data_IF_761536174917
#
_entry.id   IF_761536174917
#
_cell.length_a   1.000
_cell.length_b   1.000
_cell.length_c   1.000
_cell.angle_alpha   90.00
_cell.angle_beta   90.00
_cell.angle_gamma   90.00
#
_symmetry.space_group_name_H-M   'P 1'
#
loop_
_entity.id
_entity.type
_entity.pdbx_description
1 polymer ?
#
# COMPACT_ATOMS: atom_id res chain seq x y z
N UNK A 1 -36.57 -23.04 -7.21
CA UNK A 1 -36.34 -22.32 -6.38
C UNK A 1 -34.92 -21.79 -5.54
N UNK A 2 -34.61 -22.72 -5.22
CA UNK A 2 -33.29 -22.79 -4.72
C UNK A 2 -32.12 -21.65 -5.16
N UNK A 3 -32.13 -22.10 -6.49
CA UNK A 3 -30.92 -21.59 -7.76
C UNK A 3 -31.04 -19.97 -8.10
N UNK A 4 -32.15 -19.83 -8.55
CA UNK A 4 -32.75 -18.39 -8.67
C UNK A 4 -32.75 -17.40 -7.22
N UNK A 5 -33.12 -17.70 -6.20
CA UNK A 5 -32.53 -16.86 -4.47
C UNK A 5 -31.01 -17.33 -4.79
N UNK A 6 -30.08 -17.91 -4.76
CA UNK A 6 -28.47 -17.96 -4.74
C UNK A 6 -28.31 -17.14 -5.73
N UNK A 7 -28.69 -16.90 -6.83
CA UNK A 7 -27.89 -15.89 -8.33
C UNK A 7 -28.31 -14.07 -7.79
N UNK A 8 -29.75 -14.37 -6.97
CA UNK A 8 -30.27 -13.01 -6.93
C UNK A 8 -29.48 -12.36 -5.82
N UNK A 9 -28.94 -13.66 -4.28
CA UNK A 9 -28.12 -13.41 -3.49
C UNK A 9 -27.04 -12.71 -3.86
N UNK A 10 -25.68 -13.73 -4.52
CA UNK A 10 -25.01 -13.55 -5.09
C UNK A 10 -24.91 -12.18 -6.40
N UNK A 11 -26.36 -11.68 -6.87
CA UNK A 11 -26.38 -10.67 -7.49
C UNK A 11 -26.26 -9.23 -6.50
N UNK A 12 -27.14 -9.45 -5.66
CA UNK A 12 -27.08 -8.75 -4.81
C UNK A 12 -26.19 -8.43 -3.63
N UNK A 13 -25.62 -9.83 -3.64
CA UNK A 13 -23.82 -9.39 -3.09
C UNK A 13 -23.12 -8.94 -3.82
N UNK A 14 -22.63 -8.75 -5.30
CA UNK A 14 -22.12 -8.52 -6.36
C UNK A 14 -22.62 -6.97 -6.37
N UNK A 15 -23.77 -6.31 -5.67
CA UNK A 15 -24.01 -5.14 -5.74
C UNK A 15 -23.95 -4.60 -4.40
N UNK A 16 -23.90 -5.15 -3.03
CA UNK A 16 -23.55 -4.67 -1.85
C UNK A 16 -22.33 -4.81 -1.39
N UNK A 17 -21.11 -5.32 -2.25
CA UNK A 17 -19.83 -5.38 -1.85
C UNK A 17 -19.08 -4.87 -3.39
N UNK A 18 -19.62 -3.90 -3.85
CA UNK A 18 -18.81 -3.10 -4.75
C UNK A 18 -18.21 -1.99 -3.69
N UNK A 19 -17.44 -2.13 -3.09
CA UNK A 19 -16.74 -1.58 -2.19
C UNK A 19 -15.65 -0.74 -2.74
N UNK A 20 -15.80 0.73 -3.25
CA UNK A 20 -15.10 1.51 -3.61
C UNK A 20 -13.88 1.95 -2.51
N UNK A 21 -12.67 1.76 -2.39
CA UNK A 21 -11.89 2.00 -1.24
C UNK A 21 -10.48 3.32 -2.25
N UNK A 22 -10.37 4.09 -1.17
CA UNK A 22 -9.33 4.95 -1.08
C UNK A 22 -7.64 4.26 -0.70
N UNK A 23 -6.87 4.09 -1.80
CA UNK A 23 -5.51 3.95 -1.07
C UNK A 23 -4.50 4.71 -1.46
N UNK A 24 -3.76 5.19 -0.65
CA UNK A 24 -2.47 5.80 -0.93
C UNK A 24 -1.21 5.52 -0.93
N UNK A 25 -0.53 4.83 -1.63
CA UNK A 25 0.66 4.23 -1.86
C UNK A 25 2.04 5.37 -1.63
N UNK A 26 2.60 5.09 -0.53
CA UNK A 26 3.78 6.29 -0.30
C UNK A 26 5.12 6.05 0.24
N UNK A 27 6.56 6.75 -0.08
CA UNK A 27 7.13 5.41 0.31
C UNK A 27 8.53 6.34 -0.63
N UNK A 28 10.05 5.95 -0.42
CA UNK A 28 10.66 6.69 -0.55
C UNK A 28 11.21 6.36 -2.15
N UNK A 29 11.66 7.04 -2.96
CA UNK A 29 11.65 6.78 -4.75
C UNK A 29 12.65 5.61 -4.76
N UNK A 30 12.50 4.80 -5.69
CA UNK A 30 12.90 3.07 -5.81
C UNK A 30 12.49 2.25 -5.16
N UNK A 31 11.30 2.37 -4.40
CA UNK A 31 10.87 1.46 -3.11
C UNK A 31 10.24 0.65 -4.01
N UNK A 32 9.65 0.71 -5.17
CA UNK A 32 8.90 -0.05 -6.46
C UNK A 32 7.44 0.04 -6.02
N UNK A 33 7.02 1.10 -5.42
CA UNK A 33 5.81 1.30 -5.60
C UNK A 33 4.96 1.29 -6.79
N UNK A 34 5.65 1.99 -8.36
CA UNK A 34 4.50 1.92 -9.79
C UNK A 34 4.56 0.76 -10.28
N UNK A 35 5.76 -0.55 -9.18
CA UNK A 35 5.69 -2.40 -9.78
C UNK A 35 4.41 -2.78 -8.92
N UNK A 36 4.33 -2.41 -7.72
CA UNK A 36 3.55 -3.04 -6.96
C UNK A 36 1.77 -2.46 -7.75
N UNK A 37 1.99 -1.25 -7.76
CA UNK A 37 0.80 -1.08 -8.44
C UNK A 37 0.41 -1.56 -9.60
N UNK A 38 1.52 -2.09 -10.72
CA UNK A 38 1.03 -2.58 -11.84
C UNK A 38 1.21 -4.23 -11.97
N UNK A 39 1.15 -4.62 -10.85
CA UNK A 39 1.17 -6.28 -10.50
C UNK A 39 -0.23 -6.17 -9.70
N UNK A 40 -0.67 -5.57 -8.48
CA UNK A 40 -1.94 -5.23 -8.49
C UNK A 40 -3.08 -5.27 -9.32
N UNK A 41 -2.84 -4.52 -10.61
CA UNK A 41 -3.87 -3.90 -11.44
C UNK A 41 -3.51 -5.33 -12.48
N UNK A 42 -3.07 -6.74 -12.55
CA UNK A 42 -2.80 -7.82 -13.21
C UNK A 42 -2.04 -7.21 -14.41
N UNK A 43 -1.16 -6.63 -13.96
CA UNK A 43 0.03 -6.18 -15.56
C UNK A 43 1.27 -7.14 -14.91
N UNK A 44 1.98 -7.09 -16.09
CA UNK A 44 3.44 -7.91 -15.84
C UNK A 44 3.91 -6.70 -15.53
N UNK A 45 5.02 -7.15 -14.50
CA UNK A 45 6.02 -6.50 -13.95
C UNK A 45 7.39 -6.23 -15.13
N UNK A 46 7.85 -4.97 -14.84
CA UNK A 46 8.84 -4.36 -15.97
C UNK A 46 10.11 -3.56 -15.29
N UNK A 47 11.10 -4.07 -15.67
CA UNK A 47 12.68 -3.51 -14.80
C UNK A 47 12.70 -2.19 -15.03
N UNK A 48 11.99 -1.17 -16.17
CA UNK A 48 12.21 -0.35 -16.35
C UNK A 48 11.04 0.90 -15.72
N UNK A 49 10.81 0.79 -14.69
CA UNK A 49 9.59 2.21 -14.49
C UNK A 49 10.47 3.52 -14.68
N UNK A 50 10.02 4.31 -15.49
CA UNK A 50 10.05 6.28 -15.58
C UNK A 50 9.68 6.53 -13.99
N UNK A 51 11.04 7.40 -13.32
CA UNK A 51 9.90 8.29 -12.33
C UNK A 51 8.93 8.64 -12.55
N UNK A 52 7.85 8.49 -12.09
CA UNK A 52 6.60 9.37 -12.06
C UNK A 52 6.82 10.69 -11.75
N UNK A 53 6.27 11.62 -13.09
CA UNK A 53 6.61 13.20 -12.87
C UNK A 53 5.24 12.99 -12.31
N UNK A 54 4.70 13.71 -10.85
CA UNK A 54 3.46 14.15 -10.83
C UNK A 54 2.97 13.31 -10.29
N UNK A 55 1.44 13.50 -10.05
CA UNK A 55 0.43 12.42 -9.62
C UNK A 55 -0.11 11.63 -10.74
N UNK A 56 -0.50 10.29 -10.16
CA UNK A 56 -0.68 9.47 -11.18
C UNK A 56 -2.04 8.71 -10.50
N UNK A 57 -3.07 8.71 -10.37
CA UNK A 57 -4.32 8.44 -10.08
C UNK A 57 -4.48 6.40 -10.69
N UNK A 58 -4.14 5.47 -10.01
CA UNK A 58 -4.05 4.02 -10.97
C UNK A 58 -5.46 3.39 -9.78
N UNK A 59 -6.29 2.88 -10.91
CA UNK A 59 -7.46 2.26 -10.38
C UNK A 59 -7.33 0.94 -10.92
N UNK A 60 -7.24 0.05 -9.39
CA UNK A 60 -7.18 -1.49 -9.64
C UNK A 60 -8.09 -2.31 -8.91
N UNK A 61 -9.08 -2.57 -10.21
CA UNK A 61 -10.25 -3.83 -9.85
C UNK A 61 -10.09 -5.04 -9.29
N UNK A 62 -9.85 -5.31 -8.21
CA UNK A 62 -10.27 -6.99 -7.41
C UNK A 62 -11.41 -7.92 -7.12
N UNK A 63 -11.76 -8.34 -7.77
CA UNK A 63 -13.35 -8.93 -8.13
C UNK A 63 -14.11 -7.42 -7.90
N UNK A 64 -15.15 -7.00 -6.68
CA UNK A 64 -16.11 -6.07 -6.58
C UNK A 64 -15.43 -4.47 -5.68
N UNK A 65 -13.99 -4.86 -5.19
CA UNK A 65 -13.10 -3.76 -4.85
C UNK A 65 -12.46 -2.83 -5.97
N UNK A 66 -12.74 -1.63 -5.90
CA UNK A 66 -11.73 -0.39 -6.58
C UNK A 66 -11.22 0.13 -5.77
N UNK A 67 -9.77 -0.44 -5.84
CA UNK A 67 -8.90 0.62 -5.36
C UNK A 67 -8.00 1.68 -6.35
N UNK A 68 -8.27 2.59 -5.26
CA UNK A 68 -7.75 4.17 -5.99
C UNK A 68 -6.34 4.06 -5.81
N UNK A 69 -5.70 4.15 -6.25
CA UNK A 69 -4.57 4.10 -5.40
C UNK A 69 -3.18 5.40 -6.14
N UNK A 70 -2.92 6.02 -5.72
CA UNK A 70 -1.81 7.30 -5.78
C UNK A 70 -0.65 6.80 -5.16
N UNK A 71 -0.02 7.04 -7.01
CA UNK A 71 1.16 7.13 -6.72
C UNK A 71 2.16 8.68 -7.10
N UNK A 72 2.55 8.53 -6.06
CA UNK A 72 2.77 10.22 -5.48
C UNK A 72 4.48 9.47 -6.00
N UNK A 73 5.19 10.78 -6.75
CA UNK A 73 6.61 10.74 -6.52
C UNK A 73 7.48 10.93 -5.10
N UNK A 74 8.56 9.98 -4.93
CA UNK A 74 9.14 10.06 -3.67
C UNK A 74 9.95 10.61 -3.79
N UNK A 75 10.26 11.55 -4.96
CA UNK A 75 11.89 13.12 -4.37
C UNK A 75 11.25 14.04 -3.18
N UNK A 76 12.25 14.28 -2.90
CA UNK A 76 12.08 15.18 -1.87
C UNK A 76 11.11 16.22 -1.93
N UNK A 77 10.96 17.17 -2.80
CA UNK A 77 10.20 18.38 -3.74
C UNK A 77 8.60 17.69 -3.39
N UNK A 78 7.96 16.88 -3.50
CA UNK A 78 6.77 15.90 -3.61
C UNK A 78 6.02 15.55 -2.43
N UNK A 79 6.98 15.49 -1.43
CA UNK A 79 6.49 14.23 0.05
C UNK A 79 6.24 15.33 0.70
N UNK A 80 6.00 16.86 0.78
CA UNK A 80 5.49 18.27 1.04
C UNK A 80 3.63 17.70 0.86
N UNK A 81 3.42 16.84 -0.04
CA UNK A 81 2.50 16.97 -0.24
C UNK A 81 1.33 15.17 0.21
N UNK A 82 2.18 14.08 0.25
CA UNK A 82 1.83 12.98 0.96
C UNK A 82 0.54 13.14 2.34
N UNK A 83 0.50 14.29 2.74
CA UNK A 83 -0.41 14.44 3.53
C UNK A 83 -2.11 14.93 3.09
N UNK A 84 -1.55 15.59 2.06
CA UNK A 84 -2.95 16.27 1.11
C UNK A 84 -3.65 14.98 0.71
N UNK A 85 -2.86 14.24 0.24
CA UNK A 85 -3.50 12.75 -0.80
C UNK A 85 -4.03 11.59 -0.09
N UNK A 86 -3.26 11.42 1.62
CA UNK A 86 -3.46 10.48 2.63
C UNK A 86 -4.55 11.12 3.11
N UNK A 87 -5.54 12.23 2.98
CA UNK A 87 -6.68 12.60 3.89
C UNK A 87 -7.58 11.94 3.23
N UNK A 88 -7.77 11.69 4.06
CA UNK A 88 -9.89 10.51 3.97
C UNK A 88 -9.75 9.30 3.18
N UNK A 89 -8.25 9.07 2.74
CA UNK A 89 -8.29 7.45 2.51
C UNK A 89 -8.61 5.90 3.26
N UNK A 90 -8.97 5.16 3.37
CA UNK A 90 -8.98 4.30 4.11
C UNK A 90 -7.90 3.05 4.80
N UNK A 91 -6.95 3.88 3.92
CA UNK A 91 -5.81 2.85 3.95
C UNK A 91 -4.35 3.47 3.89
N UNK A 92 -3.51 4.17 4.22
CA UNK A 92 -2.35 4.74 3.87
C UNK A 92 -0.90 3.20 3.81
N UNK A 93 -0.73 2.97 2.48
CA UNK A 93 -0.03 1.89 2.25
C UNK A 93 2.12 2.47 1.97
N UNK A 94 2.70 1.55 3.07
CA UNK A 94 3.90 2.72 3.07
C UNK A 94 5.15 1.74 2.52
N UNK A 95 5.49 2.10 1.27
CA UNK A 95 6.43 0.63 0.77
C UNK A 95 7.67 1.35 1.16
N UNK A 96 8.56 0.28 1.39
CA UNK A 96 10.55 0.49 1.38
C UNK A 96 10.71 -0.68 0.90
N UNK A 97 12.04 -0.06 0.53
CA UNK A 97 12.69 -1.08 0.27
C UNK A 97 14.11 -2.31 1.18
N UNK A 98 13.85 -3.02 1.30
CA UNK A 98 14.18 -3.95 2.36
C UNK A 98 15.61 -4.31 2.04
N UNK A 99 16.25 -4.44 0.82
CA UNK A 99 17.79 -4.30 0.47
C UNK A 99 18.52 -3.08 0.55
N UNK A 100 17.59 -2.42 0.43
CA UNK A 100 18.40 -0.91 0.62
C UNK A 100 17.93 -0.31 2.19
N UNK A 101 18.96 -0.76 2.83
CA UNK A 101 19.63 -0.37 4.17
C UNK A 101 20.34 0.87 4.29
N UNK A 102 21.04 1.62 3.67
CA UNK A 102 21.31 3.50 3.64
C UNK A 102 20.04 4.21 3.86
N UNK A 103 18.99 3.80 2.79
CA UNK A 103 17.83 4.80 2.81
C UNK A 103 16.60 4.04 4.05
N UNK A 104 17.08 3.22 5.15
CA UNK A 104 15.73 3.24 6.05
C UNK A 104 15.75 4.18 7.00
N UNK A 105 16.45 4.82 7.72
CA UNK A 105 16.70 6.15 8.11
C UNK A 105 15.89 7.18 7.98
N UNK A 106 15.98 7.98 6.58
CA UNK A 106 15.77 8.38 5.85
C UNK A 106 13.62 7.87 5.46
N UNK A 107 13.50 6.65 5.60
CA UNK A 107 12.18 6.13 5.14
C UNK A 107 11.55 6.14 6.72
N UNK A 108 12.29 5.84 7.68
CA UNK A 108 11.34 5.99 9.29
C UNK A 108 11.56 7.62 9.19
N UNK A 109 12.36 9.06 9.28
CA UNK A 109 11.86 9.70 9.57
C UNK A 109 10.91 10.60 8.64
N UNK A 110 10.67 10.08 7.35
CA UNK A 110 9.61 10.30 6.46
C UNK A 110 7.85 9.79 6.69
N UNK A 111 8.41 8.59 7.15
CA UNK A 111 6.72 7.55 8.01
C UNK A 111 6.23 8.37 8.93
N UNK A 112 7.48 9.25 10.32
CA UNK A 112 7.13 9.41 11.17
C UNK A 112 6.34 11.05 10.96
N UNK A 113 7.10 11.28 10.24
CA UNK A 113 6.69 13.03 9.84
C UNK A 113 5.58 12.77 9.01
N UNK A 114 4.92 11.99 8.13
CA UNK A 114 3.79 11.36 7.97
C UNK A 114 2.80 11.23 9.23
N UNK A 115 2.91 10.31 9.52
CA UNK A 115 1.91 9.84 10.73
C UNK A 115 1.80 10.89 11.75
N UNK A 116 2.68 11.62 12.26
CA UNK A 116 2.93 13.42 12.85
C UNK A 116 2.19 14.05 12.65
N UNK A 117 1.19 13.95 11.28
CA UNK A 117 -0.20 14.73 10.89
C UNK A 117 -1.33 14.50 11.49
N UNK A 118 -2.80 15.12 12.28
CA UNK A 118 -3.48 14.91 13.01
C UNK A 118 -4.41 14.97 11.99
N UNK A 119 -4.41 14.93 10.86
CA UNK A 119 -5.39 14.90 9.94
C UNK A 119 -5.48 13.62 9.43
N UNK A 120 -4.35 13.19 9.52
CA UNK A 120 -4.24 11.52 9.07
C UNK A 120 -4.87 10.31 10.31
N UNK A 121 -4.48 11.12 11.47
CA UNK A 121 -5.19 10.27 12.85
C UNK A 121 -6.36 8.73 12.54
N UNK A 122 -6.16 8.19 13.41
CA UNK A 122 -6.61 7.07 12.84
C UNK A 122 -7.48 6.06 11.92
N UNK A 123 -5.82 6.78 10.49
CA UNK A 123 -6.94 5.93 8.91
C UNK A 123 -4.89 4.77 9.22
N UNK A 124 -5.66 3.45 8.93
CA UNK A 124 -4.61 2.33 9.30
C UNK A 124 -3.68 2.49 8.26
N UNK A 125 -2.17 2.10 8.69
CA UNK A 125 -1.07 2.10 8.11
C UNK A 125 -0.68 0.70 7.63
N UNK A 126 -0.61 0.24 6.33
CA UNK A 126 0.37 -0.73 5.83
C UNK A 126 1.71 -0.71 5.53
N UNK A 127 2.45 -1.37 6.36
CA UNK A 127 3.87 -1.08 5.54
C UNK A 127 4.44 -2.30 5.27
N UNK A 128 5.24 -2.03 3.42
CA UNK A 128 5.17 -3.04 2.71
C UNK A 128 6.67 -3.13 2.94
N UNK A 129 7.78 -4.08 3.30
CA UNK A 129 9.48 -4.09 3.09
C UNK A 129 8.75 -5.12 1.32
N UNK A 130 9.57 -4.21 0.79
CA UNK A 130 9.34 -4.53 -1.12
C UNK A 130 10.77 -5.51 -1.51
N UNK A 131 10.96 -6.14 -2.38
CA UNK A 131 11.87 -6.67 -3.12
C UNK A 131 13.03 -7.39 -1.37
N UNK A 132 11.86 -8.16 -1.40
CA UNK A 132 12.19 -9.99 -0.40
C UNK A 132 12.44 -10.75 -1.63
N UNK A 133 12.97 -10.68 -2.45
CA UNK A 133 13.50 -11.63 -3.55
C UNK A 133 15.42 -11.20 -3.55
N UNK A 134 15.77 -9.99 -2.92
CA UNK A 134 16.94 -9.81 -3.03
C UNK A 134 17.66 -10.07 -1.70
N UNK A 135 18.71 -10.93 -2.23
CA UNK A 135 19.65 -11.50 -0.68
C UNK A 135 20.38 -10.58 0.32
N UNK A 136 20.53 -9.34 0.03
CA UNK A 136 20.65 -8.24 1.95
C UNK A 136 19.87 -7.89 2.47
N UNK A 137 18.53 -8.48 1.83
CA UNK A 137 17.14 -8.12 2.34
C UNK A 137 17.31 -8.17 4.29
N UNK A 138 16.23 -7.12 4.68
CA UNK A 138 15.83 -7.07 6.40
C UNK A 138 14.79 -8.02 6.27
N UNK A 139 14.88 -8.46 7.23
CA UNK A 139 13.39 -9.25 7.76
C UNK A 139 12.87 -8.40 8.09
N UNK A 140 11.44 -8.75 8.37
CA UNK A 140 10.26 -8.04 8.63
C UNK A 140 10.13 -7.41 10.07
N UNK A 141 10.92 -8.04 11.27
CA UNK A 141 10.99 -7.83 12.70
C UNK A 141 11.85 -6.84 12.34
N UNK A 142 13.52 -7.05 11.98
CA UNK A 142 13.96 -6.16 11.88
C UNK A 142 13.73 -4.96 11.34
N UNK A 143 12.90 -4.64 9.97
CA UNK A 143 11.69 -3.71 9.49
C UNK A 143 11.44 -2.89 10.52
N UNK A 144 10.34 -3.19 11.04
CA UNK A 144 9.59 -3.29 12.40
C UNK A 144 9.86 -2.17 13.72
N UNK A 145 11.37 -2.51 13.96
CA UNK A 145 12.46 -2.39 14.75
C UNK A 145 12.82 -0.95 14.00
N UNK A 146 13.39 -1.19 12.78
CA UNK A 146 14.36 -0.45 12.35
C UNK A 146 13.65 1.50 11.74
N UNK A 147 11.89 0.76 11.39
CA UNK A 147 11.13 1.97 11.04
C UNK A 147 10.60 2.28 12.42
N UNK A 148 10.59 1.95 13.46
CA UNK A 148 9.98 2.01 14.72
C UNK A 148 8.43 1.78 14.76
N UNK A 149 8.04 1.12 14.57
CA UNK A 149 6.33 0.96 14.04
C UNK A 149 5.31 0.84 15.47
N UNK A 150 6.28 0.37 16.27
CA UNK A 150 5.83 0.09 17.52
C UNK A 150 5.37 1.47 18.79
N UNK A 151 6.21 2.69 17.94
CA UNK A 151 6.13 3.91 18.75
C UNK A 151 4.51 4.85 17.78
N UNK A 152 4.12 3.71 16.88
CA UNK A 152 3.29 4.46 15.89
C UNK A 152 1.75 4.11 16.34
N UNK A 153 1.09 5.00 17.70
CA UNK A 153 -0.20 4.48 18.19
C UNK A 153 -1.46 5.42 17.61
N UNK A 154 -2.32 5.11 18.02
CA UNK A 154 -4.00 5.58 17.79
C UNK A 154 -4.46 5.08 16.68
N UNK A 155 -3.36 3.86 15.58
CA UNK A 155 -4.24 3.57 14.19
C UNK A 155 -4.02 2.06 14.56
N UNK A 156 -4.53 1.27 13.47
CA UNK A 156 -4.15 0.00 12.98
C UNK A 156 -2.83 -0.05 12.28
N UNK A 157 -1.77 -0.80 12.55
CA UNK A 157 -0.66 -0.80 11.83
C UNK A 157 -0.08 -2.37 11.59
N UNK A 158 0.05 -2.98 10.66
CA UNK A 158 0.60 -3.83 9.70
C UNK A 158 1.60 -4.03 8.97
N UNK A 159 2.85 -4.83 8.88
CA UNK A 159 4.04 -4.82 8.10
C UNK A 159 4.14 -6.19 7.49
N UNK A 160 4.27 -6.07 6.32
CA UNK A 160 4.57 -7.67 5.44
C UNK A 160 5.55 -7.37 4.62
N UNK A 161 6.75 -8.76 4.70
CA UNK A 161 8.02 -8.51 3.47
C UNK A 161 6.76 -8.80 2.35
N UNK A 162 7.61 -8.35 0.82
CA UNK A 162 6.86 -8.70 -0.18
C UNK A 162 8.08 -8.62 -1.13
N UNK A 163 7.60 -9.32 -2.52
CA UNK A 163 8.15 -8.88 -3.57
C UNK A 163 7.27 -8.74 -4.67
N UNK A 164 7.36 -7.76 -5.25
CA UNK A 164 6.32 -7.31 -6.43
C UNK A 164 7.16 -7.78 -7.55
N UNK A 165 8.20 -8.04 -8.08
CA UNK A 165 9.32 -8.76 -8.30
C UNK A 165 8.25 -10.70 -9.52
N UNK A 166 8.54 -11.23 -7.92
CA UNK A 166 8.55 -12.39 -8.06
C UNK A 166 6.73 -12.87 -7.28
N UNK A 167 6.09 -11.78 -7.33
CA UNK A 167 4.71 -11.41 -7.05
C UNK A 167 4.69 -12.42 -5.43
N UNK A 168 5.50 -12.24 -4.68
CA UNK A 168 5.36 -13.04 -3.13
C UNK A 168 4.63 -11.89 -2.29
N UNK A 169 3.95 -12.87 -2.14
CA UNK A 169 2.76 -12.30 -0.47
C UNK A 169 1.95 -10.81 -0.51
N UNK A 170 1.75 -11.16 -1.76
CA UNK A 170 0.66 -10.15 -2.67
C UNK A 170 -0.13 -10.25 -1.94
N UNK A 171 -1.49 -11.69 -1.70
CA UNK A 171 -2.46 -12.35 -1.41
C UNK A 171 -2.81 -11.76 -0.12
N UNK A 172 -1.58 -11.23 1.12
CA UNK A 172 -1.97 -10.71 2.10
C UNK A 172 -2.11 -9.60 2.54
N UNK A 173 -1.45 -8.79 1.37
CA UNK A 173 -1.74 -7.09 0.53
C UNK A 173 -2.86 -7.36 0.48
N UNK A 174 -3.45 -7.86 -0.39
CA UNK A 174 -5.01 -8.12 -0.79
C UNK A 174 -5.83 -8.40 0.58
N UNK A 175 -5.38 -9.41 0.92
CA UNK A 175 -6.31 -9.55 1.96
C UNK A 175 -6.98 -8.32 3.02
N UNK A 176 -5.52 -7.65 3.87
CA UNK A 176 -5.45 -7.15 4.65
C UNK A 176 -6.09 -5.60 3.97
N UNK A 177 -6.28 -4.80 3.07
CA UNK A 177 -6.95 -4.37 2.16
C UNK A 177 -8.31 -4.34 2.36
N UNK A 178 -8.88 -5.73 1.60
CA UNK A 178 -10.31 -5.94 1.85
C UNK A 178 -10.82 -5.89 3.54
N UNK A 179 -10.35 -6.41 4.07
CA UNK A 179 -10.45 -6.44 5.99
C UNK A 179 -11.04 -4.98 6.27
N UNK A 180 -9.85 -4.21 5.91
CA UNK A 180 -9.75 -2.48 5.89
C UNK A 180 -11.21 -1.80 5.47
N UNK A 181 -11.18 -2.25 3.83
CA UNK A 181 -12.28 -2.22 3.48
C UNK A 181 -13.58 -2.11 3.99
N UNK A 182 -13.92 -3.18 4.90
CA UNK A 182 -15.56 -3.26 5.55
C UNK A 182 -15.53 -3.38 6.52
N UNK A 183 -14.46 -2.08 7.40
CA UNK A 183 -14.61 -2.01 8.51
C UNK A 183 -15.36 0.02 8.15
#
# INVERSE_FOLDING_TARGET
MAGLFRKLYELLMRMFWAQEMEVTVVGLQNAGKTSLLRVLSGGEFTVDSIPTVGFNLKKVQHGHVLLKCWDLGGQPRFRSMWERYCRGVNVIVFIVDIADRPQIPAAREELHALMGYHSLGGIPLLVLGNKSDLPDKMSVDDLIDALDLKTIQGREVCCYGISAKEETNLEAVVHFLVKAAGK
#
